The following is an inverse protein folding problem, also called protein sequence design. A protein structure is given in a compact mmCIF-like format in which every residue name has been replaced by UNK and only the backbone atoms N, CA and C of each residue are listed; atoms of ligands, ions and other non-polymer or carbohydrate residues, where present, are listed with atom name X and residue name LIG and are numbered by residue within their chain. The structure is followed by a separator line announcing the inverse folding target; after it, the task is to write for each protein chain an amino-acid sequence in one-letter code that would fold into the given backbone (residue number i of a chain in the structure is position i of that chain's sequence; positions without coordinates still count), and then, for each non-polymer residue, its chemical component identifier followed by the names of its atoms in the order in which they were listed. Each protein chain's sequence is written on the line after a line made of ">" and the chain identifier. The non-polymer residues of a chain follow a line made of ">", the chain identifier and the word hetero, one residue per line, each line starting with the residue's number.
data_IF_309355681754
#
_entry.id   IF_309355681754
#
_cell.length_a   1.000
_cell.length_b   1.000
_cell.length_c   1.000
_cell.angle_alpha   90.00
_cell.angle_beta   90.00
_cell.angle_gamma   90.00
#
_symmetry.space_group_name_H-M   'P 1'
#
loop_
_entity.id
_entity.type
_entity.pdbx_description
1 polymer ?
#
# COMPACT_ATOMS: atom_id res chain seq x y z
N UNK A 1 -28.48 -13.60 -18.37
CA UNK A 1 -27.64 -12.21 -18.72
C UNK A 1 -27.85 -11.28 -17.46
N UNK A 2 -26.68 -10.86 -17.23
CA UNK A 2 -26.28 -9.71 -15.80
C UNK A 2 -26.71 -8.43 -16.52
N UNK A 3 -27.80 -8.23 -16.13
CA UNK A 3 -28.03 -6.74 -16.11
C UNK A 3 -26.83 -5.72 -16.01
N UNK A 4 -26.55 -5.02 -17.44
CA UNK A 4 -24.92 -4.22 -16.90
C UNK A 4 -25.55 -2.09 -16.78
N UNK A 5 -26.95 -2.34 -16.97
CA UNK A 5 -27.26 -0.70 -16.81
C UNK A 5 -27.68 -0.61 -15.48
N UNK A 6 -26.66 -0.10 -14.84
CA UNK A 6 -27.27 0.44 -13.64
C UNK A 6 -27.43 1.81 -13.79
N UNK A 7 -28.53 1.65 -13.36
CA UNK A 7 -29.15 3.10 -14.22
C UNK A 7 -29.42 3.58 -13.03
N UNK A 8 -28.82 3.78 -11.51
CA UNK A 8 -28.67 4.69 -10.56
C UNK A 8 -26.89 4.80 -10.50
N UNK A 9 -26.23 5.76 -10.29
CA UNK A 9 -24.85 6.10 -9.97
C UNK A 9 -24.76 5.61 -8.66
N UNK A 10 -24.01 4.69 -8.51
CA UNK A 10 -23.39 4.24 -6.98
C UNK A 10 -23.08 2.81 -6.87
N UNK A 11 -23.10 2.50 -5.50
CA UNK A 11 -23.16 0.85 -4.87
C UNK A 11 -24.68 0.65 -4.65
N UNK A 12 -24.53 -0.49 -4.77
CA UNK A 12 -26.30 -1.04 -4.65
C UNK A 12 -26.95 -0.56 -3.27
N UNK A 13 -28.02 0.03 -3.37
CA UNK A 13 -29.47 0.06 -2.01
C UNK A 13 -29.24 -1.02 -1.01
N UNK A 14 -28.68 -0.49 0.38
CA UNK A 14 -28.67 -1.39 1.70
C UNK A 14 -27.32 -2.62 1.45
N UNK A 15 -26.14 -2.14 0.79
CA UNK A 15 -24.97 -2.71 0.95
C UNK A 15 -24.20 -1.91 2.23
N UNK A 16 -23.52 -3.59 2.87
CA UNK A 16 -22.75 -3.28 4.14
C UNK A 16 -22.03 -1.64 4.35
N UNK A 17 -21.30 -2.19 3.38
CA UNK A 17 -20.63 -0.59 2.92
C UNK A 17 -20.99 1.01 3.51
N UNK A 18 -22.47 0.98 2.79
CA UNK A 18 -22.71 2.34 3.57
C UNK A 18 -23.45 2.40 4.72
N UNK A 19 -23.53 1.76 5.32
CA UNK A 19 -24.28 1.75 6.95
C UNK A 19 -22.72 1.90 7.61
N UNK A 20 -21.58 1.99 7.23
CA UNK A 20 -20.13 1.82 8.05
C UNK A 20 -19.90 3.38 8.27
N UNK A 21 -19.48 2.99 9.77
CA UNK A 21 -19.17 4.87 9.87
C UNK A 21 -17.77 4.61 9.65
N UNK A 22 -17.66 6.24 10.00
CA UNK A 22 -15.90 6.71 9.14
C UNK A 22 -14.81 5.47 10.04
N UNK A 23 -15.01 5.20 11.11
CA UNK A 23 -13.71 4.38 11.52
C UNK A 23 -13.80 2.86 11.45
N UNK A 24 -15.19 2.62 11.00
CA UNK A 24 -15.41 1.15 10.11
C UNK A 24 -14.79 1.40 8.84
N UNK A 25 -14.52 2.12 7.88
CA UNK A 25 -14.62 2.34 7.03
C UNK A 25 -12.82 2.47 7.11
N UNK A 26 -12.20 3.37 7.68
CA UNK A 26 -10.72 3.55 7.61
C UNK A 26 -10.20 1.84 7.98
N UNK A 27 -10.82 1.05 9.33
CA UNK A 27 -10.48 0.31 9.77
C UNK A 27 -9.92 -1.02 9.00
N UNK A 28 -11.04 -1.14 7.80
CA UNK A 28 -10.66 -2.22 6.77
C UNK A 28 -10.05 -1.83 5.88
N UNK A 29 -9.85 -0.31 4.99
CA UNK A 29 -8.70 0.35 4.26
C UNK A 29 -7.66 -0.33 5.03
N UNK A 30 -7.78 0.14 6.00
CA UNK A 30 -6.29 -0.15 6.44
C UNK A 30 -5.69 -1.71 6.44
N UNK A 31 -6.56 -2.79 6.70
CA UNK A 31 -6.43 -4.25 7.26
C UNK A 31 -6.36 -4.65 6.03
N UNK A 32 -6.99 -3.73 4.57
CA UNK A 32 -6.93 -4.60 3.17
C UNK A 32 -5.67 -3.84 2.77
N UNK A 33 -5.09 -2.72 3.01
CA UNK A 33 -3.82 -2.43 2.57
C UNK A 33 -3.05 -2.84 3.19
N UNK A 34 -2.63 -3.57 4.46
CA UNK A 34 -2.34 -4.28 4.97
C UNK A 34 -1.84 -5.63 3.88
N UNK A 35 -2.78 -6.05 3.92
CA UNK A 35 -3.46 -7.71 2.72
C UNK A 35 -2.37 -7.55 1.44
N UNK A 36 -2.43 -6.64 0.64
CA UNK A 36 -2.91 -5.83 -0.71
C UNK A 36 -0.70 -5.66 -0.24
N UNK A 37 -0.59 -4.67 0.43
CA UNK A 37 1.21 -4.98 0.52
C UNK A 37 1.75 -5.78 1.20
N UNK A 38 1.04 -6.89 1.70
CA UNK A 38 1.46 -7.48 2.03
C UNK A 38 2.04 -8.96 0.65
N UNK A 39 1.05 -9.05 0.45
CA UNK A 39 1.07 -9.69 -1.41
C UNK A 39 2.48 -9.12 -2.76
N UNK A 40 2.25 -7.59 -2.53
CA UNK A 40 2.44 -6.81 -3.60
C UNK A 40 4.02 -6.22 -3.33
N UNK A 41 4.16 -6.18 -1.76
CA UNK A 41 5.65 -5.47 -1.55
C UNK A 41 6.93 -6.90 -2.03
N UNK A 42 6.62 -8.31 -1.35
CA UNK A 42 7.80 -9.05 -2.16
C UNK A 42 8.27 -9.49 -3.61
N UNK A 43 6.95 -9.11 -4.06
CA UNK A 43 7.12 -9.46 -5.23
C UNK A 43 7.71 -8.25 -5.89
N UNK A 44 7.35 -6.91 -5.47
CA UNK A 44 7.91 -5.64 -6.62
C UNK A 44 9.13 -5.39 -6.04
N UNK A 45 9.96 -5.66 -5.03
CA UNK A 45 11.30 -5.61 -4.34
C UNK A 45 12.05 -6.53 -5.07
N UNK A 46 11.10 -8.29 -5.34
CA UNK A 46 11.67 -9.12 -6.69
C UNK A 46 11.89 -8.81 -7.89
N UNK A 47 11.43 -8.19 -8.36
CA UNK A 47 11.60 -7.87 -9.51
C UNK A 47 12.10 -6.15 -10.23
N UNK A 48 11.93 -5.55 -8.87
CA UNK A 48 12.78 -4.27 -9.16
C UNK A 48 14.67 -4.23 -8.68
N UNK A 49 14.61 -5.05 -7.21
CA UNK A 49 15.91 -5.06 -7.27
C UNK A 49 16.64 -6.54 -7.24
N UNK A 50 15.96 -7.08 -7.66
CA UNK A 50 16.43 -9.01 -7.83
C UNK A 50 16.27 -9.86 -6.88
N UNK A 51 16.92 -11.33 -6.51
CA UNK A 51 17.14 -11.93 -5.27
C UNK A 51 18.40 -11.34 -4.59
N UNK A 52 19.21 -10.38 -5.45
CA UNK A 52 20.65 -10.09 -4.60
C UNK A 52 20.43 -9.00 -3.57
N UNK A 53 19.32 -8.54 -3.70
CA UNK A 53 19.37 -7.09 -2.88
C UNK A 53 18.06 -7.35 -1.77
N UNK A 54 17.59 -8.66 -1.61
CA UNK A 54 16.61 -8.30 -0.84
C UNK A 54 17.26 -9.73 0.40
N UNK A 55 18.92 -9.44 0.29
CA UNK A 55 20.09 -9.87 1.11
C UNK A 55 20.45 -8.64 2.42
N UNK A 56 19.60 -8.21 3.44
CA UNK A 56 19.85 -7.62 4.22
C UNK A 56 18.94 -6.57 4.70
N UNK A 57 20.13 -4.99 4.86
CA UNK A 57 19.69 -4.08 5.85
C UNK A 57 18.40 -3.20 4.51
N UNK A 58 18.58 -3.42 3.37
CA UNK A 58 17.34 -3.40 2.03
C UNK A 58 16.22 -3.62 2.41
N UNK A 59 15.82 -5.20 2.78
CA UNK A 59 14.62 -5.18 3.32
C UNK A 59 13.85 -4.48 4.42
N UNK A 60 14.25 -4.24 5.31
CA UNK A 60 14.23 -3.20 6.56
C UNK A 60 13.75 -2.27 6.16
N UNK A 61 14.48 -1.75 5.23
CA UNK A 61 14.35 0.31 5.29
C UNK A 61 13.36 0.00 4.18
N UNK A 62 12.83 -1.25 3.23
CA UNK A 62 12.08 -1.33 2.51
C UNK A 62 10.70 -1.60 3.11
N UNK A 63 10.63 -2.24 4.11
CA UNK A 63 9.47 -2.65 5.36
C UNK A 63 9.29 -1.38 5.64
N UNK A 64 10.47 -0.53 6.60
CA UNK A 64 9.66 0.34 7.51
C UNK A 64 9.39 1.39 6.09
N UNK A 65 9.36 1.61 5.07
CA UNK A 65 8.70 2.65 3.75
C UNK A 65 7.93 2.23 3.70
N UNK A 66 6.83 0.78 3.72
CA UNK A 66 6.23 0.25 3.31
C UNK A 66 5.18 0.28 4.36
N UNK A 67 5.65 0.01 5.47
CA UNK A 67 4.69 0.25 7.24
C UNK A 67 3.95 1.12 7.29
N UNK A 68 4.12 3.01 6.95
CA UNK A 68 3.27 3.46 7.19
C UNK A 68 2.19 3.99 6.20
N UNK A 69 2.62 2.87 4.67
CA UNK A 69 1.15 2.82 3.97
C UNK A 69 -0.29 2.78 4.25
N UNK A 70 -0.42 1.92 5.01
CA UNK A 70 -1.46 1.63 5.51
C UNK A 70 -2.52 2.36 6.23
N UNK A 71 -1.17 2.79 7.21
CA UNK A 71 -1.85 4.19 7.93
C UNK A 71 -2.43 4.91 7.38
N UNK A 72 -1.43 5.62 5.88
CA UNK A 72 -1.77 6.73 5.73
C UNK A 72 -2.89 6.31 5.03
N UNK A 73 -3.09 4.97 4.62
CA UNK A 73 -4.77 5.10 3.47
C UNK A 73 -6.09 4.53 4.24
N UNK A 74 -5.49 4.44 5.48
CA UNK A 74 -6.75 4.18 6.74
C UNK A 74 -7.30 5.82 7.02
N UNK A 75 -6.25 6.43 7.16
CA UNK A 75 -6.58 7.82 7.76
C UNK A 75 -7.09 8.54 6.45
N UNK A 76 -6.57 8.58 5.20
CA UNK A 76 -6.99 9.19 3.80
C UNK A 76 -8.63 8.32 3.75
N UNK A 77 -9.10 7.51 3.77
CA UNK A 77 -10.16 6.42 3.62
C UNK A 77 -11.00 7.14 5.01
N UNK A 78 -10.69 7.24 6.23
CA UNK A 78 -11.09 8.22 7.31
C UNK A 78 -11.87 9.87 7.21
N UNK A 79 -10.91 10.38 5.98
CA UNK A 79 -11.14 11.58 5.92
C UNK A 79 -11.88 11.87 4.82
N UNK A 80 -12.19 10.75 3.54
CA UNK A 80 -13.30 10.59 2.23
C UNK A 80 -13.74 9.87 2.07
N UNK A 81 -13.60 8.75 3.24
CA UNK A 81 -14.49 7.52 2.86
C UNK A 81 -16.01 7.98 2.69
N UNK A 82 -16.34 8.68 3.29
CA UNK A 82 -17.71 8.97 3.21
C UNK A 82 -18.40 9.97 1.78
N UNK A 83 -17.50 10.75 0.91
CA UNK A 83 -17.77 11.19 -0.24
C UNK A 83 -17.89 10.07 -1.24
N UNK A 84 -17.00 9.70 -1.18
CA UNK A 84 -16.20 8.34 -2.01
C UNK A 84 -17.69 7.37 -2.63
N UNK A 85 -18.48 6.96 -0.95
CA UNK A 85 -20.06 6.29 -1.46
C UNK A 85 -20.98 7.05 -2.10
N UNK A 86 -20.62 7.80 -2.87
CA UNK A 86 -21.36 8.47 -3.88
C UNK A 86 -20.98 8.29 -5.42
N UNK A 87 -19.91 7.58 -5.07
CA UNK A 87 -19.44 7.36 -6.94
C UNK A 87 -19.77 5.84 -7.15
N UNK A 88 -19.52 5.48 -8.45
CA UNK A 88 -19.31 3.89 -8.89
C UNK A 88 -18.34 3.23 -8.31
N UNK A 89 -18.06 2.19 -7.90
CA UNK A 89 -17.20 1.49 -7.30
C UNK A 89 -16.09 1.13 -8.11
N UNK A 90 -15.97 1.17 -9.48
CA UNK A 90 -14.56 1.68 -10.18
C UNK A 90 -14.07 3.23 -9.98
N UNK A 91 -15.06 3.83 -10.26
CA UNK A 91 -14.43 5.33 -10.42
C UNK A 91 -13.77 5.29 -8.09
N UNK A 92 -14.79 5.14 -7.45
CA UNK A 92 -13.97 4.47 -6.17
C UNK A 92 -12.72 4.71 -6.17
N UNK A 93 -12.69 3.00 -6.74
CA UNK A 93 -11.10 2.34 -7.26
C UNK A 93 -9.81 3.59 -7.71
N UNK A 94 -10.01 4.02 -8.57
CA UNK A 94 -9.41 4.90 -9.00
C UNK A 94 -8.92 6.14 -8.91
N UNK A 95 -9.83 6.73 -8.41
CA UNK A 95 -10.04 8.19 -7.47
C UNK A 95 -9.22 8.03 -6.36
N UNK A 96 -9.18 6.49 -5.24
CA UNK A 96 -8.78 6.60 -4.06
C UNK A 96 -7.33 6.08 -4.51
N UNK A 97 -6.95 5.21 -5.88
CA UNK A 97 -5.97 5.44 -6.56
C UNK A 97 -5.05 6.36 -6.45
N UNK A 98 -5.50 7.49 -7.20
CA UNK A 98 -4.53 8.69 -7.08
C UNK A 98 -4.47 9.38 -6.02
N UNK A 99 -5.52 9.51 -4.90
CA UNK A 99 -5.21 10.34 -3.80
C UNK A 99 -4.51 9.36 -2.56
N UNK A 100 -4.71 8.04 -2.61
CA UNK A 100 -3.52 7.04 -2.15
C UNK A 100 -1.78 7.65 -2.49
N UNK A 101 -2.14 8.00 -3.93
CA UNK A 101 -0.59 8.05 -4.25
C UNK A 101 -0.02 9.30 -4.35
N UNK A 102 -0.85 10.38 -4.28
CA UNK A 102 -0.61 11.32 -3.76
C UNK A 102 -0.17 12.30 -2.31
N UNK A 103 -1.50 11.23 -1.51
CA UNK A 103 -1.04 11.13 0.36
C UNK A 103 0.41 10.61 0.07
N UNK A 104 0.68 9.37 -0.38
CA UNK A 104 2.01 8.82 0.20
C UNK A 104 3.07 9.73 -0.57
N UNK A 105 2.94 10.52 -1.58
CA UNK A 105 3.82 11.38 -2.00
C UNK A 105 3.97 12.37 -1.42
N UNK A 106 3.42 13.02 -1.01
CA UNK A 106 2.99 14.32 0.06
C UNK A 106 3.71 13.59 1.42
N UNK A 107 3.81 13.10 1.96
CA UNK A 107 4.89 12.07 2.79
C UNK A 107 5.95 11.93 2.58
N UNK A 108 6.75 11.51 1.69
CA UNK A 108 7.93 10.95 1.28
C UNK A 108 8.52 12.08 0.87
N UNK A 109 8.03 13.23 0.43
CA UNK A 109 8.78 14.62 0.11
C UNK A 109 8.71 15.66 1.44
N UNK A 110 7.71 15.31 2.11
CA UNK A 110 7.64 15.83 3.38
C UNK A 110 9.02 15.23 4.69
N UNK A 111 8.63 13.49 4.54
CA UNK A 111 10.00 13.16 5.18
C UNK A 111 11.91 13.72 4.16
N UNK A 112 11.69 14.02 3.35
CA UNK A 112 12.98 14.45 2.30
C UNK A 112 13.51 15.67 2.55
N UNK A 113 12.12 16.42 3.03
CA UNK A 113 12.86 18.00 3.20
C UNK A 113 13.28 17.70 4.40
N UNK A 114 12.57 17.16 5.80
CA UNK A 114 13.12 17.15 7.26
C UNK A 114 14.59 16.68 7.17
N UNK A 115 14.47 15.61 5.98
CA UNK A 115 15.86 14.80 6.36
C UNK A 115 17.51 15.75 6.11
N UNK A 116 16.64 16.72 4.56
CA UNK A 116 17.66 17.49 4.20
C UNK A 116 17.96 18.82 5.28
N UNK A 117 17.24 18.94 6.67
CA UNK A 117 17.04 20.26 6.91
C UNK A 117 18.25 19.65 8.28
N UNK A 118 19.78 19.98 8.31
CA UNK A 118 21.03 19.03 8.94
C UNK A 118 21.76 18.72 8.49
N UNK A 119 21.72 18.42 7.03
CA UNK A 119 22.82 17.73 5.93
C UNK A 119 23.99 18.40 5.87
N UNK A 120 24.98 18.21 6.25
CA UNK A 120 26.27 19.03 6.15
C UNK A 120 27.22 18.03 5.14
N UNK A 121 27.26 18.42 4.12
CA UNK A 121 27.89 17.36 3.59
C UNK A 121 29.82 17.62 3.73
N UNK A 122 30.45 16.42 3.86
CA UNK A 122 31.84 16.60 4.10
C UNK A 122 32.20 16.44 2.89
N UNK A 123 33.40 17.60 2.47
CA UNK A 123 34.02 17.63 1.41
C UNK A 123 34.67 16.16 0.39
N UNK A 124 34.36 14.76 0.62
CA UNK A 124 35.22 13.98 0.31
C UNK A 124 33.85 12.82 0.19
N UNK A 125 32.86 13.27 0.22
CA UNK A 125 31.38 12.50 0.16
C UNK A 125 30.94 12.71 -1.10
N UNK A 126 30.46 11.73 -2.01
CA UNK A 126 29.38 12.17 -3.17
C UNK A 126 28.66 12.23 -2.84
N UNK A 127 28.25 13.80 -2.46
CA UNK A 127 26.90 14.32 -1.94
C UNK A 127 25.74 14.42 -3.50
N UNK A 128 25.26 13.31 -3.68
CA UNK A 128 23.84 12.95 -4.78
C UNK A 128 23.28 13.98 -4.17
N UNK A 129 22.73 14.51 -5.30
CA UNK A 129 21.29 15.32 -4.41
C UNK A 129 20.32 14.51 -4.03
N UNK A 130 19.28 14.75 -3.17
CA UNK A 130 18.57 13.49 -2.69
C UNK A 130 17.00 13.58 -3.00
N UNK A 131 16.91 14.61 -4.39
CA UNK A 131 16.21 14.40 -5.22
C UNK A 131 16.19 13.99 -6.13
N UNK A 132 17.33 13.73 -6.55
CA UNK A 132 17.60 12.29 -7.82
C UNK A 132 17.11 11.19 -7.53
N UNK A 133 16.99 10.48 -6.29
CA UNK A 133 16.90 9.28 -5.63
C UNK A 133 15.68 9.09 -5.21
N UNK A 134 14.91 10.55 -5.04
CA UNK A 134 13.68 10.60 -4.70
C UNK A 134 12.60 10.51 -6.44
N UNK A 135 13.19 11.17 -7.15
CA UNK A 135 12.54 10.68 -8.63
C UNK A 135 12.71 9.50 -8.99
N UNK A 136 13.58 8.54 -9.14
CA UNK A 136 14.02 7.50 -9.63
C UNK A 136 13.09 6.85 -8.74
N UNK A 137 13.15 6.51 -6.90
CA UNK A 137 11.96 6.19 -6.14
C UNK A 137 10.41 6.15 -6.81
N UNK A 138 10.21 7.37 -7.22
CA UNK A 138 8.70 7.69 -7.18
C UNK A 138 8.68 7.18 -8.96
N UNK A 139 9.20 7.29 -10.01
CA UNK A 139 9.15 5.84 -10.97
C UNK A 139 8.78 4.98 -11.04
N UNK A 140 9.25 3.96 -9.91
CA UNK A 140 9.33 2.69 -9.50
C UNK A 140 8.31 2.31 -9.23
N UNK A 141 8.14 3.12 -7.85
CA UNK A 141 7.02 3.26 -6.56
C UNK A 141 5.79 3.66 -6.78
N UNK A 142 5.09 4.39 -8.03
CA UNK A 142 4.12 4.81 -8.30
C UNK A 142 3.04 4.04 -8.62
N UNK A 143 3.49 3.62 -9.55
CA UNK A 143 2.37 1.86 -10.10
C UNK A 143 2.08 1.35 -9.06
N UNK A 144 3.49 0.62 -8.48
CA UNK A 144 2.90 -0.05 -6.80
C UNK A 144 1.98 0.44 -5.91
N UNK A 145 1.93 1.51 -5.25
CA UNK A 145 1.72 2.66 -4.44
C UNK A 145 -0.07 2.71 -4.65
N UNK A 146 0.08 3.06 -6.48
CA UNK A 146 -1.29 3.37 -7.41
C UNK A 146 -2.15 1.86 -6.98
N UNK A 147 -1.42 1.09 -7.71
CA UNK A 147 -1.98 -0.67 -7.34
C UNK A 147 -2.73 -0.71 -6.04
N UNK A 148 -2.20 -0.58 -5.07
CA UNK A 148 -2.13 -1.05 -3.18
C UNK A 148 -3.34 -0.21 -3.47
N UNK A 149 -3.46 0.61 -3.20
CA UNK A 149 -4.11 1.89 -3.29
C UNK A 149 -5.59 1.48 -3.69
N UNK A 150 -5.73 1.53 -5.18
CA UNK A 150 -6.85 1.24 -5.81
C UNK A 150 -7.65 -0.46 -5.42
N UNK A 151 -6.47 -0.94 -5.14
CA UNK A 151 -7.20 -2.31 -5.26
C UNK A 151 -7.53 -2.87 -3.90
N UNK A 152 -7.08 -1.81 -2.79
CA UNK A 152 -7.43 -2.05 -0.80
C UNK A 152 -8.55 -1.80 -0.31
N UNK A 153 -9.29 -0.15 -1.57
CA UNK A 153 -10.43 -0.18 -1.15
C UNK A 153 -11.75 -0.75 -1.70
N UNK A 154 -11.58 -1.28 -2.80
CA UNK A 154 -12.56 -2.24 -3.10
C UNK A 154 -12.64 -3.65 -2.55
N UNK A 155 -11.67 -3.94 -1.96
CA UNK A 155 -11.05 -5.32 -1.12
C UNK A 155 -12.07 -4.49 0.30
N UNK A 156 -11.92 -3.67 0.77
CA UNK A 156 -12.53 -2.93 1.95
C UNK A 156 -13.74 -2.77 2.01
N UNK A 157 -14.28 -2.78 0.69
CA UNK A 157 -15.46 -2.77 0.51
C UNK A 157 -16.18 -4.18 0.44
N UNK A 158 -15.39 -5.03 -0.34
CA UNK A 158 -16.12 -6.26 -0.15
C UNK A 158 -16.17 -6.90 1.23
N UNK A 159 -15.41 -6.59 1.64
CA UNK A 159 -14.95 -7.21 2.85
C UNK A 159 -15.69 -6.70 3.88
N UNK A 160 -16.98 -6.00 3.85
CA UNK A 160 -17.68 -5.63 4.90
C UNK A 160 -19.13 -6.41 4.31
N UNK A 161 -19.03 -7.29 4.05
CA UNK A 161 -19.97 -8.60 3.42
C UNK A 161 -20.04 -9.70 4.17
N UNK A 162 -20.85 -10.15 4.44
CA UNK A 162 -20.76 -11.61 4.80
C UNK A 162 -19.27 -12.39 5.03
N UNK A 163 -19.51 -12.57 3.92
CA UNK A 163 -18.24 -13.58 3.06
C UNK A 163 -17.06 -12.91 3.01
N UNK A 164 -17.12 -11.89 2.69
CA UNK A 164 -15.67 -11.19 2.62
C UNK A 164 -15.01 -10.50 4.13
N UNK A 165 -16.23 -10.56 4.87
CA UNK A 165 -15.33 -10.74 6.01
C UNK A 165 -14.63 -12.12 7.25
N UNK A 166 -15.68 -12.80 6.69
CA UNK A 166 -14.99 -14.58 6.73
C UNK A 166 -13.60 -14.61 6.13
N UNK A 167 -13.76 -13.97 4.90
CA UNK A 167 -12.50 -14.73 3.81
C UNK A 167 -11.16 -13.44 4.38
N UNK A 168 -11.60 -12.08 4.99
CA UNK A 168 -10.53 -11.60 5.59
C UNK A 168 -9.17 -12.01 6.43
N UNK A 169 -9.69 -12.19 7.19
CA UNK A 169 -8.96 -12.98 8.72
C UNK A 169 -8.07 -14.20 8.28
N UNK A 170 -8.46 -15.29 7.09
CA UNK A 170 -7.45 -16.16 6.69
C UNK A 170 -6.32 -15.77 5.88
N UNK A 171 -7.06 -15.18 5.12
CA UNK A 171 -5.97 -14.38 4.23
C UNK A 171 -5.21 -13.32 4.60
N UNK A 172 -5.19 -12.61 5.26
CA UNK A 172 -4.72 -11.12 6.20
C UNK A 172 -3.40 -12.56 7.15
N UNK A 173 -3.96 -13.38 7.80
CA UNK A 173 -2.87 -14.44 8.51
C UNK A 173 -2.33 -15.30 7.73
N UNK A 174 -2.81 -15.49 6.15
CA UNK A 174 -1.65 -16.19 5.10
C UNK A 174 -0.43 -15.40 4.62
N UNK A 175 -0.86 -14.16 4.43
CA UNK A 175 -0.29 -12.83 4.07
C UNK A 175 0.99 -12.70 5.34
N UNK A 176 0.56 -12.52 6.49
CA UNK A 176 1.81 -12.26 7.44
C UNK A 176 2.40 -13.70 7.77
N UNK A 177 2.42 -14.72 7.40
CA UNK A 177 2.89 -15.95 7.56
C UNK A 177 4.00 -15.83 6.55
N UNK A 178 3.55 -15.21 5.47
CA UNK A 178 4.08 -15.27 4.13
C UNK A 178 5.21 -14.27 4.30
N UNK A 179 5.14 -13.22 4.97
CA UNK A 179 5.99 -12.06 5.09
C UNK A 179 6.92 -12.83 6.10
N UNK A 180 6.64 -12.63 7.45
CA UNK A 180 7.17 -13.95 8.35
C UNK A 180 7.98 -14.56 7.96
N UNK A 181 7.89 -15.76 7.50
CA UNK A 181 9.01 -16.71 6.64
C UNK A 181 9.68 -15.94 5.54
N UNK A 182 9.38 -15.03 4.33
CA UNK A 182 10.35 -14.16 4.36
C UNK A 182 10.95 -13.93 5.25
N UNK A 183 10.93 -12.79 5.99
CA UNK A 183 11.35 -12.13 6.80
C UNK A 183 12.37 -13.00 7.67
N UNK A 184 12.28 -14.42 8.00
CA UNK A 184 13.09 -15.18 8.52
C UNK A 184 14.03 -15.92 7.62
N UNK A 185 13.90 -16.27 6.13
CA UNK A 185 15.10 -16.74 5.36
C UNK A 185 15.21 -15.82 4.89
N UNK A 186 15.60 -14.36 4.65
CA UNK A 186 16.47 -13.30 4.80
C UNK A 186 17.16 -12.98 5.90
N UNK A 187 16.78 -12.90 7.06
CA UNK A 187 17.83 -12.85 8.23
C UNK A 187 18.62 -13.99 8.76
N UNK A 188 18.00 -15.36 7.77
CA UNK A 188 19.01 -16.45 8.24
C UNK A 188 20.41 -16.35 6.78
N UNK A 189 20.11 -15.06 6.11
CA UNK A 189 20.96 -15.73 4.94
C UNK A 189 21.29 -16.57 3.71
N UNK A 190 19.89 -17.51 4.03
CA UNK A 190 19.52 -18.65 3.32
C UNK A 190 19.15 -18.18 1.56
N UNK A 191 18.37 -17.06 1.81
CA UNK A 191 18.07 -16.43 0.24
C UNK A 191 20.04 -16.33 -0.32
N UNK A 192 20.71 -15.48 0.58
CA UNK A 192 22.08 -14.75 -0.32
C UNK A 192 23.22 -16.05 -0.62
N UNK A 193 22.99 -17.57 0.24
CA UNK A 193 23.65 -18.71 -0.15
C UNK A 193 22.43 -19.53 -1.57
N UNK A 194 21.54 -19.07 -1.67
CA UNK A 194 20.74 -19.78 -3.26
C UNK A 194 21.27 -18.94 -4.33
N UNK A 195 21.69 -17.48 -3.69
CA UNK A 195 22.10 -16.31 -5.06
C UNK A 195 22.89 -16.39 -5.52
N UNK A 196 24.08 -17.38 -4.94
CA UNK A 196 25.13 -17.53 -5.19
C UNK A 196 25.58 -18.95 -6.34
#
# INVERSE_FOLDING_TARGET
>A
MVDLHQTVPGMPEGHPWLALSRWGIAWRTLLSSVLVGATAAPISLLVIWGPALLAGRTLVYGLAFIAPIPAVLGALSWAIGPWLKRYFPFSQMLIFGFLGLAAVALLAFAWLLISSIGYTCSPDDYCAPPLMDFFWFWILFALPVFLQSAIAYPLAIWASTRRGGKMLWPLLAAAIAVIVAVGLLAATGVIERVAR
#
